data_IF_588513976902
#
_entry.id   IF_588513976902
#
_cell.length_a   1.000
_cell.length_b   1.000
_cell.length_c   1.000
_cell.angle_alpha   90.00
_cell.angle_beta   90.00
_cell.angle_gamma   90.00
#
_symmetry.space_group_name_H-M   'P 1'
#
loop_
_entity.id
_entity.type
_entity.pdbx_description
1 polymer ?
#
# COMPACT_ATOMS: atom_id res chain seq x y z
N UNK A 1 19.02 -25.15 -8.30
CA UNK A 1 18.31 -23.77 -9.37
C UNK A 1 16.86 -24.53 -8.37
N UNK A 2 16.05 -23.60 -8.31
CA UNK A 2 14.93 -24.10 -7.33
C UNK A 2 13.72 -24.35 -8.31
N UNK A 3 13.49 -25.75 -9.16
CA UNK A 3 12.66 -25.48 -10.12
C UNK A 3 11.20 -24.82 -9.54
N UNK A 4 10.85 -24.96 -8.46
CA UNK A 4 9.49 -24.31 -7.65
C UNK A 4 9.62 -22.95 -8.37
N UNK A 5 10.26 -22.18 -7.81
CA UNK A 5 10.95 -20.99 -8.03
C UNK A 5 10.59 -20.33 -9.27
N UNK A 6 11.09 -21.17 -10.58
CA UNK A 6 11.05 -21.02 -11.93
C UNK A 6 9.36 -20.97 -12.13
N UNK A 7 8.98 -22.12 -11.56
CA UNK A 7 7.84 -22.49 -12.11
C UNK A 7 6.64 -21.00 -11.61
N UNK A 8 6.64 -20.62 -10.50
CA UNK A 8 5.78 -19.45 -9.85
C UNK A 8 6.38 -18.36 -10.82
N UNK A 9 7.71 -18.30 -11.17
CA UNK A 9 7.39 -16.95 -11.70
C UNK A 9 7.19 -17.27 -13.15
N UNK A 10 7.05 -18.07 -13.50
CA UNK A 10 6.67 -18.30 -14.60
C UNK A 10 5.11 -17.87 -14.77
N UNK A 11 4.34 -18.74 -13.78
CA UNK A 11 2.83 -18.57 -13.53
C UNK A 11 2.98 -16.70 -13.66
N UNK A 12 3.70 -15.96 -12.42
CA UNK A 12 3.29 -14.74 -12.53
C UNK A 12 3.32 -14.09 -13.83
N UNK A 13 4.31 -14.06 -14.93
CA UNK A 13 4.91 -13.57 -15.94
C UNK A 13 3.59 -14.04 -16.79
N UNK A 14 2.47 -14.82 -16.46
CA UNK A 14 1.63 -15.14 -17.61
C UNK A 14 0.19 -13.96 -17.52
N UNK A 15 0.09 -13.40 -16.65
CA UNK A 15 -0.81 -12.39 -16.83
C UNK A 15 -0.31 -10.69 -17.13
N UNK A 16 1.25 -10.62 -16.71
CA UNK A 16 1.96 -9.60 -17.44
C UNK A 16 2.14 -9.52 -18.60
N UNK A 17 2.67 -10.75 -19.87
CA UNK A 17 2.60 -10.91 -20.95
C UNK A 17 1.41 -10.63 -22.24
N UNK A 18 0.04 -11.20 -21.02
CA UNK A 18 -0.95 -10.79 -21.64
C UNK A 18 -1.49 -9.25 -21.52
N UNK A 19 -1.32 -8.65 -20.54
CA UNK A 19 -1.53 -7.56 -20.60
C UNK A 19 -0.71 -6.48 -21.40
N UNK A 20 0.52 -6.95 -21.38
CA UNK A 20 1.39 -6.03 -22.63
C UNK A 20 0.57 -6.57 -23.85
N UNK A 21 0.06 -7.76 -24.24
CA UNK A 21 -0.32 -8.18 -25.68
C UNK A 21 -1.35 -7.50 -26.28
N UNK A 22 -2.54 -7.42 -25.45
CA UNK A 22 -3.43 -6.64 -25.42
C UNK A 22 -3.73 -5.59 -25.27
N UNK A 23 -2.83 -4.78 -25.11
CA UNK A 23 -2.44 -3.26 -24.13
C UNK A 23 -3.73 -2.87 -23.12
N UNK A 24 -3.83 -3.89 -22.22
CA UNK A 24 -4.82 -3.75 -21.08
C UNK A 24 -4.42 -3.80 -19.96
N UNK A 25 -5.28 -3.16 -18.72
CA UNK A 25 -4.37 -3.35 -17.61
C UNK A 25 -3.28 -2.02 -17.36
N UNK A 26 -2.60 -1.82 -16.84
CA UNK A 26 -0.95 -0.99 -16.73
C UNK A 26 -0.46 -0.69 -17.90
N UNK A 27 -0.65 -1.76 -19.58
CA UNK A 27 -0.62 -0.95 -20.76
C UNK A 27 -1.32 -0.21 -21.73
N UNK A 28 -2.43 0.13 -20.75
CA UNK A 28 -3.97 0.41 -21.28
C UNK A 28 -4.07 1.88 -20.97
N UNK A 29 -4.71 2.32 -21.23
CA UNK A 29 -5.05 4.32 -21.52
C UNK A 29 -5.05 4.50 -20.09
N UNK A 30 -5.60 3.99 -19.28
CA UNK A 30 -5.73 4.04 -17.77
C UNK A 30 -4.49 3.77 -16.72
N UNK A 31 -3.36 3.72 -17.61
CA UNK A 31 -2.26 3.28 -16.59
C UNK A 31 -1.62 4.71 -15.90
N UNK A 32 -1.13 4.02 -14.50
CA UNK A 32 -0.17 5.05 -13.87
C UNK A 32 0.39 6.15 -14.56
N UNK A 33 0.60 7.42 -14.16
CA UNK A 33 1.46 8.67 -14.68
C UNK A 33 1.92 9.25 -13.77
N UNK A 34 3.36 9.06 -13.48
CA UNK A 34 4.51 9.85 -12.57
C UNK A 34 3.93 11.18 -12.15
N UNK A 35 4.15 11.58 -10.83
CA UNK A 35 3.79 13.09 -10.75
C UNK A 35 5.24 13.50 -11.03
N UNK A 36 5.28 14.59 -11.38
CA UNK A 36 6.68 15.21 -11.59
C UNK A 36 5.93 16.77 -10.92
N UNK A 37 7.32 16.91 -10.04
CA UNK A 37 7.45 18.31 -9.48
C UNK A 37 7.36 17.70 -7.72
N UNK A 38 7.60 19.15 -7.15
CA UNK A 38 7.53 19.24 -5.33
C UNK A 38 6.28 18.79 -4.88
N UNK A 39 6.67 18.17 -3.67
CA UNK A 39 5.19 17.71 -2.92
C UNK A 39 4.08 19.01 -2.74
N UNK A 40 2.94 18.93 -3.73
CA UNK A 40 2.05 20.14 -3.53
C UNK A 40 2.62 21.10 -2.18
N UNK A 41 2.53 22.30 -2.74
CA UNK A 41 2.63 22.94 -1.62
C UNK A 41 1.53 23.66 -1.26
N UNK A 42 0.98 22.96 -0.50
CA UNK A 42 -0.80 23.30 -0.11
C UNK A 42 -1.43 22.58 0.44
N UNK A 43 -0.77 21.44 1.03
CA UNK A 43 -1.81 20.63 1.67
C UNK A 43 -2.03 20.94 3.46
N UNK A 44 -2.70 20.03 3.72
CA UNK A 44 -2.60 19.54 5.13
C UNK A 44 -1.46 19.28 5.97
N UNK A 45 -0.97 19.41 6.84
CA UNK A 45 0.75 19.11 7.59
C UNK A 45 0.79 17.30 7.51
N UNK A 46 -0.13 16.47 7.47
CA UNK A 46 -0.03 14.88 7.61
C UNK A 46 0.26 14.53 6.10
N UNK A 47 -0.19 15.47 5.34
CA UNK A 47 0.22 15.14 4.10
C UNK A 47 1.58 15.48 4.00
N UNK A 48 1.73 16.66 4.29
CA UNK A 48 3.86 16.80 4.27
C UNK A 48 4.24 16.21 4.86
N UNK A 49 4.32 15.64 5.97
CA UNK A 49 4.96 15.24 6.71
C UNK A 49 5.08 13.53 6.15
N UNK A 50 4.12 13.00 5.72
CA UNK A 50 4.35 11.60 4.86
C UNK A 50 5.26 11.55 3.58
N UNK A 51 4.79 12.43 2.85
CA UNK A 51 5.38 12.83 1.79
C UNK A 51 7.28 13.17 2.06
N UNK A 52 7.09 13.78 3.28
CA UNK A 52 8.78 14.29 3.75
C UNK A 52 9.11 12.61 4.30
N UNK A 53 8.68 12.04 4.94
CA UNK A 53 9.14 10.98 5.30
C UNK A 53 9.10 9.32 4.82
N UNK A 54 8.57 9.29 3.57
CA UNK A 54 8.42 8.84 2.60
C UNK A 54 9.36 8.12 2.25
N UNK A 55 9.70 6.75 2.38
CA UNK A 55 11.14 5.86 2.30
C UNK A 55 10.65 4.58 1.67
N UNK A 56 12.35 4.55 0.73
CA UNK A 56 12.05 3.17 -0.23
C UNK A 56 11.88 1.75 0.57
N UNK A 57 11.15 0.70 0.04
CA UNK A 57 11.44 -0.56 0.98
C UNK A 57 12.99 -1.07 0.52
N UNK A 58 13.73 -1.63 2.03
CA UNK A 58 14.83 -2.09 1.81
C UNK A 58 15.71 -3.34 0.61
N UNK A 59 14.05 -4.31 1.09
CA UNK A 59 14.07 -5.73 0.51
C UNK A 59 12.68 -6.09 -0.19
N UNK A 60 12.53 -6.81 -0.76
CA UNK A 60 11.22 -7.29 -1.59
C UNK A 60 10.37 -7.37 -1.00
N UNK A 61 10.17 -8.13 0.46
CA UNK A 61 8.99 -8.40 1.11
C UNK A 61 9.03 -7.59 1.77
N UNK A 62 10.07 -5.94 2.18
CA UNK A 62 9.84 -4.99 2.95
C UNK A 62 8.96 -3.79 2.76
N UNK A 63 8.22 -3.57 1.92
CA UNK A 63 6.92 -2.97 1.45
C UNK A 63 6.19 -2.61 2.59
N UNK A 64 5.26 -3.47 3.70
CA UNK A 64 4.82 -2.75 4.85
C UNK A 64 5.73 -2.26 5.80
N UNK A 65 7.02 -2.37 5.87
CA UNK A 65 8.20 -1.63 6.82
C UNK A 65 7.96 -0.38 6.12
N UNK A 66 8.38 -0.54 5.08
CA UNK A 66 8.63 1.16 4.38
C UNK A 66 7.21 1.97 4.92
N UNK A 67 6.33 1.22 4.29
CA UNK A 67 4.99 1.86 4.01
C UNK A 67 4.36 2.39 5.76
N UNK A 68 4.39 1.69 7.03
CA UNK A 68 4.27 2.12 7.84
C UNK A 68 5.15 2.54 8.68
N UNK A 69 6.54 2.33 8.74
CA UNK A 69 7.80 3.56 9.44
C UNK A 69 6.93 4.64 8.78
N UNK A 70 7.24 5.13 7.13
CA UNK A 70 6.73 6.76 6.66
C UNK A 70 5.31 7.30 7.63
N UNK A 71 4.41 6.16 7.44
CA UNK A 71 2.92 6.92 8.09
C UNK A 71 3.48 7.14 9.59
N UNK A 72 4.23 6.36 10.41
CA UNK A 72 4.47 6.32 11.70
C UNK A 72 5.50 7.81 11.84
N UNK A 73 6.32 8.03 10.91
CA UNK A 73 6.60 9.33 11.08
C UNK A 73 6.30 10.08 10.43
N UNK A 74 5.42 10.16 9.93
CA UNK A 74 3.98 11.24 9.27
C UNK A 74 3.60 11.71 11.04
N UNK A 75 2.87 10.95 10.85
CA UNK A 75 1.79 10.87 12.89
C UNK A 75 2.85 11.79 14.09
N UNK A 76 4.27 11.25 14.24
CA UNK A 76 5.30 11.74 15.16
C UNK A 76 5.47 13.41 15.01
N UNK A 77 4.96 13.65 13.80
CA UNK A 77 5.20 15.19 13.76
C UNK A 77 6.99 15.67 13.53
N UNK A 78 7.49 16.73 12.95
CA UNK A 78 8.26 17.46 12.30
C UNK A 78 9.48 17.46 13.43
N UNK A 79 9.15 17.56 14.63
CA UNK A 79 10.00 17.86 15.80
C UNK A 79 10.80 16.56 16.23
N UNK A 80 10.26 15.02 16.27
CA UNK A 80 10.46 14.26 16.64
C UNK A 80 11.74 13.39 15.34
N UNK A 81 12.46 13.07 16.33
CA UNK A 81 13.61 12.00 15.38
C UNK A 81 13.00 11.18 14.50
N UNK A 82 13.24 11.09 13.19
CA UNK A 82 12.19 10.11 12.65
C UNK A 82 12.78 8.65 13.09
N UNK A 83 12.25 7.23 12.86
CA UNK A 83 12.43 5.92 12.93
C UNK A 83 12.64 5.93 12.24
N UNK A 84 13.73 4.67 11.89
CA UNK A 84 13.92 4.01 10.66
C UNK A 84 13.57 2.36 10.45
N UNK A 85 13.60 1.92 9.20
CA UNK A 85 12.71 0.30 9.05
C UNK A 85 13.43 -0.52 10.47
N UNK A 86 14.40 -0.76 10.31
CA UNK A 86 15.15 -1.43 11.38
C UNK A 86 14.53 -1.44 13.00
N UNK A 87 14.35 0.25 13.34
CA UNK A 87 14.05 0.78 14.91
C UNK A 87 12.78 0.05 14.79
N UNK A 88 11.60 -0.13 13.96
CA UNK A 88 10.25 -0.22 13.69
C UNK A 88 10.11 -2.46 13.92
N UNK A 89 11.08 -2.66 13.60
CA UNK A 89 11.47 -4.07 13.35
C UNK A 89 11.60 -4.52 14.78
N UNK A 90 12.87 -4.05 15.35
CA UNK A 90 13.11 -4.34 16.63
C UNK A 90 11.82 -3.77 17.92
N UNK A 91 11.37 -2.94 17.38
CA UNK A 91 10.28 -2.64 18.38
C UNK A 91 8.80 -3.18 18.08
N UNK A 92 8.20 -3.57 16.63
CA UNK A 92 6.91 -4.15 17.26
C UNK A 92 7.16 -5.53 16.81
N UNK A 93 6.88 -6.53 17.57
CA UNK A 93 7.06 -8.17 17.95
C UNK A 93 5.45 -8.54 17.17
N UNK A 94 4.39 -7.78 16.82
CA UNK A 94 2.89 -8.28 16.04
C UNK A 94 3.48 -9.16 15.02
N UNK A 95 3.17 -10.14 15.06
CA UNK A 95 2.66 -11.07 13.58
C UNK A 95 4.25 -11.73 13.30
N UNK A 96 4.96 -11.67 14.50
CA UNK A 96 6.48 -12.33 13.74
C UNK A 96 7.30 -11.29 12.90
N UNK A 97 6.75 -9.85 12.75
CA UNK A 97 6.95 -9.30 11.62
C UNK A 97 8.13 -9.05 10.83
N UNK A 98 9.10 -8.88 11.95
CA UNK A 98 10.46 -9.26 11.52
C UNK A 98 11.35 -10.23 11.21
N UNK A 99 10.75 -11.48 11.50
CA UNK A 99 10.95 -12.61 10.99
C UNK A 99 10.36 -12.96 9.22
N UNK A 100 9.17 -12.37 9.51
CA UNK A 100 8.36 -12.20 7.94
C UNK A 100 9.45 -11.56 7.40
N UNK A 101 10.38 -10.63 7.04
CA UNK A 101 11.07 -10.03 6.94
C UNK A 101 12.42 -10.56 5.77
N UNK A 102 12.67 -10.75 6.84
CA UNK A 102 13.95 -12.03 6.26
C UNK A 102 13.48 -12.83 4.96
N UNK A 103 15.58 -13.60 4.93
CA UNK A 103 15.13 -14.24 3.66
C UNK A 103 14.18 -15.20 3.53
N UNK A 104 14.68 -16.02 4.95
CA UNK A 104 13.75 -17.55 5.28
C UNK A 104 12.13 -17.09 5.46
N UNK A 105 11.52 -15.76 5.84
CA UNK A 105 10.26 -15.65 6.42
C UNK A 105 10.14 -16.29 7.96
N UNK A 106 8.40 -16.20 8.59
CA UNK A 106 8.22 -16.85 9.23
C UNK A 106 7.43 -18.14 8.91
N UNK A 107 7.71 -19.65 8.85
CA UNK A 107 7.02 -20.80 8.41
C UNK A 107 6.89 -20.84 7.05
N UNK A 108 7.50 -20.04 6.25
CA UNK A 108 7.73 -19.69 4.73
C UNK A 108 6.49 -18.50 4.30
N UNK A 109 6.30 -17.55 5.22
CA UNK A 109 5.64 -16.19 5.26
C UNK A 109 6.05 -15.01 5.11
N UNK A 110 6.07 -14.33 4.27
CA UNK A 110 7.04 -13.11 3.55
C UNK A 110 5.84 -12.22 3.22
N UNK A 111 5.77 -10.96 4.14
CA UNK A 111 5.03 -9.60 3.62
C UNK A 111 4.02 -9.79 4.98
N UNK A 112 2.81 -9.03 4.60
CA UNK A 112 1.99 -8.99 5.46
C UNK A 112 0.34 -8.73 4.67
N UNK A 113 -0.18 -10.18 4.82
CA UNK A 113 -1.60 -10.23 4.26
C UNK A 113 -2.77 -8.78 4.76
N UNK A 114 -3.41 -8.36 4.29
CA UNK A 114 -4.23 -7.14 4.44
C UNK A 114 -4.51 -7.37 6.05
N UNK A 115 -5.19 -8.30 6.64
CA UNK A 115 -5.65 -8.45 8.43
C UNK A 115 -4.26 -8.35 8.95
N UNK A 116 -3.41 -9.04 8.62
CA UNK A 116 -2.19 -8.93 9.65
C UNK A 116 -1.97 -7.74 9.37
N UNK A 117 -1.30 -6.70 8.32
CA UNK A 117 -1.04 -5.41 8.40
C UNK A 117 -1.87 -4.13 9.25
N UNK A 118 -3.41 -4.71 8.87
CA UNK A 118 -3.63 -4.14 9.73
C UNK A 118 -3.58 -3.85 11.26
N UNK A 119 -3.56 -5.44 11.78
CA UNK A 119 -3.05 -5.75 13.42
C UNK A 119 -1.19 -5.27 13.24
N UNK A 120 -0.43 -4.91 12.56
CA UNK A 120 0.56 -4.53 12.99
C UNK A 120 0.63 -2.66 12.58
N UNK A 121 -0.64 -2.43 12.02
CA UNK A 121 -0.33 -0.85 11.85
C UNK A 121 -0.82 -0.54 12.91
N UNK A 122 -2.41 -1.22 13.65
CA UNK A 122 -2.55 -0.37 15.24
C UNK A 122 -1.20 -1.06 16.02
N UNK A 123 -0.99 -2.10 16.09
CA UNK A 123 0.78 -2.05 17.19
C UNK A 123 1.68 -1.11 16.88
N UNK A 124 1.57 -1.15 15.68
CA UNK A 124 2.61 0.32 15.77
C UNK A 124 2.77 1.56 16.07
N UNK A 125 1.56 1.87 15.98
CA UNK A 125 0.86 3.48 16.55
C UNK A 125 0.75 3.11 18.18
N UNK A 126 0.44 2.30 18.48
CA UNK A 126 0.18 1.93 20.32
C UNK A 126 1.70 1.73 21.10
N UNK A 127 2.92 1.25 20.38
CA UNK A 127 4.24 1.05 20.65
C UNK A 127 4.61 2.38 20.70
N UNK A 128 4.64 3.48 19.76
CA UNK A 128 5.27 5.07 19.39
C UNK A 128 4.17 5.72 19.95
N UNK A 129 3.25 5.13 21.20
CA UNK A 129 2.39 6.20 21.46
C UNK A 129 1.50 6.97 21.15
N UNK A 130 1.38 6.98 19.16
CA UNK A 130 0.46 7.58 18.65
C UNK A 130 -1.17 7.97 18.63
N UNK A 131 -1.65 8.63 19.13
CA UNK A 131 -3.25 8.22 19.76
C UNK A 131 -4.03 8.93 17.82
N UNK A 132 -4.50 7.89 18.19
CA UNK A 132 -5.82 7.63 17.14
C UNK A 132 -6.93 6.97 17.47
N UNK A 133 -8.30 7.50 16.76
CA UNK A 133 -9.59 7.29 16.79
C UNK A 133 -10.15 5.90 16.74
N UNK A 134 -9.38 5.86 15.46
CA UNK A 134 -9.81 4.10 15.30
C UNK A 134 -8.93 3.80 14.01
N UNK A 135 -8.37 2.36 13.78
CA UNK A 135 -8.17 1.91 12.97
C UNK A 135 -8.81 0.75 11.87
N UNK A 136 -8.99 1.00 11.12
CA UNK A 136 -10.01 -0.21 10.12
C UNK A 136 -9.12 -1.06 8.99
N UNK A 137 -9.56 -2.41 8.97
CA UNK A 137 -8.73 -3.12 7.77
C UNK A 137 -10.08 -3.05 6.79
N UNK A 138 -10.22 -2.72 5.97
CA UNK A 138 -11.34 -2.90 4.65
C UNK A 138 -10.79 -3.62 3.45
N UNK A 139 -11.30 -4.80 3.50
CA UNK A 139 -10.96 -5.72 1.80
C UNK A 139 -11.95 -5.26 0.89
N UNK A 140 -11.48 -4.80 0.08
CA UNK A 140 -12.02 -4.52 -1.39
C UNK A 140 -12.85 -5.59 -2.12
N UNK A 141 -13.83 -5.44 -2.63
CA UNK A 141 -14.89 -6.53 -3.33
C UNK A 141 -15.18 -6.15 -4.78
N UNK A 142 -15.10 -7.28 -5.22
CA UNK A 142 -15.58 -7.38 -6.83
C UNK A 142 -17.00 -7.15 -6.95
N UNK A 143 -17.85 -7.69 -5.76
CA UNK A 143 -19.09 -7.87 -6.41
C UNK A 143 -20.27 -6.16 -6.69
N UNK A 144 -20.36 -5.87 -7.38
CA UNK A 144 -21.31 -4.76 -7.85
C UNK A 144 -21.90 -3.91 -6.60
N UNK A 145 -23.25 -4.65 -6.01
CA UNK A 145 -23.83 -4.31 -4.88
C UNK A 145 -22.72 -3.75 -3.58
N UNK A 146 -21.96 -4.05 -3.45
CA UNK A 146 -20.98 -4.07 -2.33
C UNK A 146 -19.57 -2.78 -2.57
N UNK A 147 -19.50 -3.11 -3.47
CA UNK A 147 -17.92 -2.80 -4.32
C UNK A 147 -18.72 -0.97 -4.29
N UNK A 148 -20.05 -0.51 -4.70
CA UNK A 148 -20.45 0.56 -4.84
C UNK A 148 -19.92 1.14 -3.27
N UNK A 149 -20.43 0.67 -2.12
CA UNK A 149 -20.63 1.21 -0.84
C UNK A 149 -19.12 1.50 -0.30
N UNK A 150 -18.36 0.33 -0.92
CA UNK A 150 -16.86 0.35 -0.28
C UNK A 150 -16.32 1.63 -1.45
N UNK A 151 -16.91 2.00 -2.57
CA UNK A 151 -16.26 3.24 -3.17
C UNK A 151 -16.98 4.50 -2.80
N UNK A 152 -17.73 4.46 -2.23
CA UNK A 152 -18.16 5.80 -1.83
C UNK A 152 -17.51 6.44 -0.22
N UNK A 153 -17.57 4.69 0.58
CA UNK A 153 -16.70 5.20 1.65
C UNK A 153 -15.27 5.89 1.52
N UNK A 154 -14.73 4.95 0.76
CA UNK A 154 -13.34 5.52 0.24
C UNK A 154 -12.95 6.50 -0.34
N UNK A 155 -13.97 6.54 -1.10
CA UNK A 155 -13.91 8.48 -1.88
C UNK A 155 -14.39 9.12 -0.66
N UNK A 156 -14.83 9.46 0.06
CA UNK A 156 -14.96 10.46 1.32
C UNK A 156 -13.80 9.91 2.16
N UNK A 157 -13.13 9.30 2.13
CA UNK A 157 -12.21 8.73 3.00
C UNK A 157 -11.19 9.85 2.51
N UNK A 158 -10.85 9.47 1.49
CA UNK A 158 -9.61 10.06 0.60
C UNK A 158 -9.72 11.48 0.02
N UNK A 159 -11.23 12.21 0.30
CA UNK A 159 -11.17 13.50 0.18
C UNK A 159 -11.11 13.94 2.07
N UNK A 160 -11.24 13.49 2.79
CA UNK A 160 -11.14 13.44 4.05
C UNK A 160 -9.70 13.62 4.54
N UNK A 161 -8.61 13.03 4.06
CA UNK A 161 -7.70 12.67 4.13
C UNK A 161 -7.00 14.16 2.91
N UNK A 162 -7.19 14.50 2.05
CA UNK A 162 -6.81 15.68 1.21
C UNK A 162 -7.36 16.99 1.86
N UNK A 163 -8.77 16.97 2.50
CA UNK A 163 -9.09 18.75 3.04
C UNK A 163 -8.89 18.55 4.34
N UNK A 164 -8.92 17.50 5.06
CA UNK A 164 -8.96 17.73 6.61
C UNK A 164 -7.42 17.36 7.19
N UNK A 165 -6.79 16.59 6.54
CA UNK A 165 -5.58 15.63 7.25
C UNK A 165 -5.69 15.30 8.43
N UNK A 166 -7.17 14.74 8.65
CA UNK A 166 -7.77 13.91 10.20
C UNK A 166 -7.51 12.06 9.78
N UNK A 167 -7.68 11.78 8.66
CA UNK A 167 -7.03 10.16 8.73
C UNK A 167 -5.67 9.67 7.90
N UNK A 168 -5.51 9.10 7.61
CA UNK A 168 -4.26 8.10 6.87
C UNK A 168 -4.91 6.50 5.82
N UNK A 169 -4.53 6.66 4.43
CA UNK A 169 -4.89 5.53 4.18
C UNK A 169 -3.68 4.53 3.46
N UNK A 170 -3.62 3.30 3.90
CA UNK A 170 -2.83 2.60 3.68
C UNK A 170 -3.00 1.33 2.40
N UNK A 171 -2.92 1.39 1.60
CA UNK A 171 -3.11 0.46 0.30
C UNK A 171 -2.48 -0.71 0.25
N UNK A 172 -3.82 -1.70 0.12
CA UNK A 172 -2.61 -2.87 -0.32
C UNK A 172 -3.37 -3.85 -1.43
N UNK A 173 -2.74 -3.27 -2.21
CA UNK A 173 -2.73 -3.90 -3.86
C UNK A 173 -2.29 -4.56 -4.76
N UNK A 174 -2.99 -5.18 -5.87
CA UNK A 174 -1.82 -5.38 -6.96
C UNK A 174 -1.42 -4.74 -8.07
N UNK A 175 -0.19 -4.51 -7.43
CA UNK A 175 1.17 -3.49 -7.93
C UNK A 175 0.93 -3.77 -9.63
N UNK A 176 1.06 -4.89 -10.28
CA UNK A 176 0.54 -4.70 -11.82
C UNK A 176 -0.59 -4.53 -12.32
N UNK A 177 -1.54 -4.01 -11.57
CA UNK A 177 -3.25 -3.17 -12.14
C UNK A 177 -2.60 -1.84 -12.37
N UNK A 178 -1.62 -1.38 -12.02
CA UNK A 178 -1.14 0.14 -12.14
C UNK A 178 -0.11 0.49 -12.85
N UNK A 179 1.48 -0.05 -12.51
CA UNK A 179 2.60 -0.26 -13.53
C UNK A 179 2.42 -1.45 -14.03
N UNK A 180 3.61 -1.61 -15.01
CA UNK A 180 4.06 -2.54 -15.85
C UNK A 180 4.68 -2.99 -15.12
N UNK A 181 4.52 -4.16 -14.23
CA UNK A 181 5.31 -5.10 -13.28
C UNK A 181 4.37 -6.54 -13.30
N UNK A 182 5.08 -7.51 -12.49
CA UNK A 182 4.52 -8.69 -12.49
C UNK A 182 2.86 -8.35 -11.17
N UNK A 183 2.14 -9.21 -11.54
CA UNK A 183 0.75 -9.25 -10.58
C UNK A 183 1.00 -9.77 -9.27
N UNK A 184 1.39 -9.07 -8.32
CA UNK A 184 1.86 -9.03 -7.16
C UNK A 184 1.06 -8.29 -5.91
N UNK A 185 0.96 -9.35 -4.76
CA UNK A 185 0.22 -8.18 -3.39
C UNK A 185 1.70 -6.97 -3.46
N UNK A 186 1.41 -5.95 -3.00
CA UNK A 186 2.17 -4.77 -2.57
C UNK A 186 1.07 -3.70 -1.66
N UNK A 187 1.95 -3.25 -0.93
CA UNK A 187 1.61 -2.04 0.02
C UNK A 187 2.35 -0.61 0.00
N UNK A 188 1.31 0.20 0.12
CA UNK A 188 1.87 1.54 -0.04
C UNK A 188 1.50 2.47 0.53
N UNK A 189 1.67 3.64 0.72
CA UNK A 189 0.53 4.92 1.55
C UNK A 189 0.02 5.68 -0.06
N UNK A 190 -1.18 5.86 0.81
CA UNK A 190 -2.02 7.36 -0.49
C UNK A 190 -1.14 8.43 -0.06
N UNK A 191 -1.04 8.84 -0.66
CA UNK A 191 0.07 10.54 -0.75
C UNK A 191 -0.97 11.28 -1.38
N UNK A 192 -1.74 11.60 -2.17
CA UNK A 192 -2.86 12.75 -1.78
C UNK A 192 -4.20 12.28 -2.75
N UNK A 193 -5.43 12.84 -3.04
CA UNK A 193 -6.04 12.90 -3.36
C UNK A 193 -6.77 14.20 -4.26
N UNK A 194 -7.22 13.70 -5.48
CA UNK A 194 -7.58 15.03 -6.14
C UNK A 194 -9.04 15.14 -6.77
N UNK A 195 -9.97 15.99 -5.88
CA UNK A 195 -11.38 15.36 -6.22
C UNK A 195 -12.25 15.97 -7.53
N UNK A 196 -11.34 16.73 -8.40
CA UNK A 196 -12.10 17.07 -8.99
C UNK A 196 -11.46 16.03 -10.16
N UNK A 197 -10.65 15.67 -10.23
CA UNK A 197 -9.98 14.74 -11.39
C UNK A 197 -10.20 13.42 -11.10
N UNK A 198 -10.53 12.88 -9.75
CA UNK A 198 -10.46 11.58 -9.22
C UNK A 198 -9.87 10.81 -9.08
N UNK A 199 -8.07 11.78 -9.52
CA UNK A 199 -6.82 10.76 -9.57
C UNK A 199 -6.81 10.51 -7.82
N UNK A 200 -6.04 9.71 -7.29
CA UNK A 200 -5.65 9.06 -6.26
C UNK A 200 -3.92 8.80 -6.48
N UNK A 201 -2.90 9.49 -5.80
CA UNK A 201 -1.97 9.42 -5.49
C UNK A 201 -0.74 8.27 -4.56
N UNK A 202 0.06 7.43 -5.14
CA UNK A 202 0.54 6.24 -4.58
C UNK A 202 1.46 6.96 -4.09
N UNK A 203 1.99 6.64 -2.85
CA UNK A 203 3.54 7.02 -2.54
C UNK A 203 4.11 5.71 -2.73
N UNK A 204 4.62 4.94 -3.56
CA UNK A 204 5.02 3.44 -4.09
C UNK A 204 6.12 3.53 -3.51
N UNK A 205 6.29 2.38 -2.31
CA UNK A 205 7.65 2.31 -1.38
C UNK A 205 8.71 1.54 -2.47
N UNK A 206 8.36 0.78 -3.43
CA UNK A 206 9.09 -0.07 -4.13
C UNK A 206 10.15 0.96 -4.51
N UNK A 207 11.36 0.17 -4.70
CA UNK A 207 12.80 1.29 -5.01
C UNK A 207 12.82 0.89 -6.84
N UNK A 208 12.33 0.12 -7.52
CA UNK A 208 11.90 0.15 -9.09
C UNK A 208 10.99 1.47 -9.62
N UNK A 209 9.86 1.87 -8.61
CA UNK A 209 9.48 3.24 -8.97
C UNK A 209 10.20 4.45 -8.50
N UNK A 210 10.85 5.19 -9.40
CA UNK A 210 11.35 5.86 -8.69
C UNK A 210 11.03 7.11 -7.90
N UNK A 211 9.68 7.45 -8.68
CA UNK A 211 8.91 8.64 -8.58
C UNK A 211 7.49 7.74 -8.21
N UNK A 212 6.60 8.87 -7.35
CA UNK A 212 5.02 8.94 -6.74
C UNK A 212 4.40 8.37 -8.42
N UNK A 213 3.32 8.05 -8.57
CA UNK A 213 2.43 8.00 -9.25
C UNK A 213 0.97 8.81 -9.17
N UNK A 214 0.18 8.42 -10.08
CA UNK A 214 -1.30 8.98 -10.25
C UNK A 214 -2.24 7.97 -10.63
N UNK A 215 -3.14 7.33 -10.78
CA UNK A 215 -3.96 6.55 -11.01
C UNK A 215 -5.59 7.04 -10.92
N UNK A 216 -6.23 7.11 -12.01
CA UNK A 216 -7.86 7.48 -11.87
C UNK A 216 -8.32 6.43 -10.24
N UNK A 217 -9.45 7.10 -10.05
CA UNK A 217 -9.83 6.47 -9.05
C UNK A 217 -10.75 4.89 -8.85
N UNK A 218 -11.27 4.56 -10.02
CA UNK A 218 -11.98 3.08 -10.33
C UNK A 218 -10.39 2.29 -10.83
N UNK A 219 -9.32 2.97 -11.29
CA UNK A 219 -7.90 2.08 -11.35
C UNK A 219 -7.45 1.81 -10.08
N UNK A 220 -7.20 2.52 -9.05
CA UNK A 220 -7.22 2.61 -7.94
C UNK A 220 -7.93 1.64 -7.23
N UNK A 221 -9.23 1.60 -7.18
CA UNK A 221 -10.31 0.28 -6.83
C UNK A 221 -10.22 -1.02 -7.18
N UNK A 222 -10.08 -0.99 -8.65
CA UNK A 222 -9.47 -1.76 -8.97
C UNK A 222 -8.49 -2.74 -8.55
N UNK A 223 -7.30 -2.06 -8.60
CA UNK A 223 -5.79 -2.48 -8.21
C UNK A 223 -6.15 -2.99 -6.24
N UNK A 224 -6.82 -2.68 -5.63
CA UNK A 224 -7.57 -2.78 -4.18
C UNK A 224 -8.45 -4.37 -4.26
N UNK A 225 -9.60 -3.98 -5.32
CA UNK A 225 -10.54 -5.52 -5.56
C UNK A 225 -9.61 -6.33 -6.57
N UNK A 226 -8.71 -6.53 -6.63
CA UNK A 226 -7.67 -7.65 -7.15
C UNK A 226 -7.75 -8.81 -6.25
N UNK A 227 -8.22 -10.35 -7.09
CA UNK A 227 -7.43 -11.48 -6.64
C UNK A 227 -5.81 -11.58 -6.83
N UNK A 228 -5.27 -11.63 -6.02
CA UNK A 228 -4.09 -12.15 -5.77
C UNK A 228 -3.74 -13.65 -6.23
N UNK A 229 -3.06 -14.15 -6.87
CA UNK A 229 -2.58 -14.73 -7.48
C UNK A 229 -2.58 -16.42 -6.60
N UNK A 230 -3.52 -17.36 -7.27
CA UNK A 230 -3.66 -18.34 -6.08
C UNK A 230 -2.94 -19.17 -5.37
N UNK A 231 -1.58 -19.15 -6.09
CA UNK A 231 0.09 -19.41 -5.41
C UNK A 231 -0.03 -18.93 -4.11
N UNK A 232 -0.41 -17.72 -3.80
CA UNK A 232 -0.08 -17.00 -2.37
C UNK A 232 -1.69 -17.55 -0.98
N UNK A 233 -2.60 -17.94 -1.89
CA UNK A 233 -3.89 -18.22 -0.76
C UNK A 233 -3.30 -19.14 0.32
N UNK A 234 -2.00 -19.82 0.38
CA UNK A 234 -1.45 -20.97 1.74
C UNK A 234 -0.89 -19.53 2.81
N UNK A 235 -0.29 -18.19 1.80
CA UNK A 235 -0.03 -17.56 2.82
C UNK A 235 -0.39 -16.76 3.93
N UNK A 236 -2.09 -16.49 3.22
CA UNK A 236 -3.15 -15.41 3.27
C UNK A 236 -3.62 -14.40 2.47
N UNK A 237 -2.95 -14.27 1.67
CA UNK A 237 -3.25 -13.28 0.38
C UNK A 237 -3.99 -14.08 -0.33
N UNK A 238 -5.36 -13.06 0.07
CA UNK A 238 -7.07 -13.94 -0.99
C UNK A 238 -7.16 -12.41 -1.93
N UNK A 239 -7.47 -11.37 -1.54
CA UNK A 239 -7.31 -10.11 -2.30
C UNK A 239 -7.29 -8.86 -1.55
N UNK A 240 -6.55 -7.53 -2.60
CA UNK A 240 -6.40 -6.29 -1.50
C UNK A 240 -7.80 -5.42 -0.78
N UNK A 241 -7.48 -4.75 -0.72
CA UNK A 241 -8.07 -3.45 0.05
C UNK A 241 -7.30 -2.56 0.67
N UNK A 242 -7.75 -2.16 1.39
CA UNK A 242 -6.84 -0.34 2.95
C UNK A 242 -6.81 -0.96 4.08
N UNK A 243 -6.01 -0.38 5.02
CA UNK A 243 -6.15 0.64 6.29
C UNK A 243 -6.34 1.46 5.94
N UNK A 244 -7.71 1.69 7.35
CA UNK A 244 -7.88 3.20 7.46
C UNK A 244 -7.27 3.71 9.18
N UNK A 245 -6.89 4.73 8.91
CA UNK A 245 -6.44 5.92 10.11
C UNK A 245 -7.19 6.41 10.60
N UNK A 246 -7.89 6.49 11.60
CA UNK A 246 -8.86 7.88 11.97
C UNK A 246 -7.95 8.18 12.76
N UNK A 247 -7.67 9.93 13.08
CA UNK A 247 -7.00 10.76 14.10
C UNK A 247 -8.05 11.39 15.04
N UNK A 248 -7.51 11.77 16.25
CA UNK A 248 -8.67 12.32 17.11
C UNK A 248 -9.04 13.51 16.86
#
# INVERSE_FOLDING_TARGET
MNLRRVFIHTILYLPFVFHKVTRSGSFGPCRAEDVDGPVPAGGNPLKAGLWKHHVKQFHESSCSVATVVSVVNALRGADAAPITQMDILETVRTAFWKERMSEKGHKGRRGLPLPVLGEVVTSSLDQYGIGYAAVETVQAQKDPRHSKTIKEVLRRRLNDFEKKGNCLIIAHFDQGAYVPTLNIPHISPVGGFDPHTGEVILLDVDPQQEKPYRVRFDTFYKGLASDYNHVFRPFGYRSGGYVYIKLH
#
